data_IF_627555707059
#
_entry.id   IF_627555707059
#
_cell.length_a   1.000
_cell.length_b   1.000
_cell.length_c   1.000
_cell.angle_alpha   90.00
_cell.angle_beta   90.00
_cell.angle_gamma   90.00
#
_symmetry.space_group_name_H-M   'P 1'
#
loop_
_entity.id
_entity.type
_entity.pdbx_description
1 polymer ?
#
# COMPACT_ATOMS: atom_id res chain seq x y z
N UNK A 1 -10.48 -6.57 12.87
CA UNK A 1 -11.01 -6.56 11.18
C UNK A 1 -9.83 -7.61 10.57
N UNK A 2 -10.14 -8.03 9.16
CA UNK A 2 -9.17 -8.94 8.59
C UNK A 2 -8.34 -8.15 7.17
N UNK A 3 -7.09 -8.12 7.59
CA UNK A 3 -6.42 -7.46 6.65
C UNK A 3 -5.15 -8.43 6.00
N UNK A 4 -4.99 -8.18 4.91
CA UNK A 4 -3.97 -8.98 3.97
C UNK A 4 -3.45 -8.09 3.82
N UNK A 5 -1.37 -8.58 3.86
CA UNK A 5 0.14 -7.80 3.14
C UNK A 5 -0.19 -9.00 1.72
N UNK A 6 0.01 -8.03 0.72
CA UNK A 6 0.29 -8.50 -0.63
C UNK A 6 1.58 -7.80 -1.06
N UNK A 7 2.85 -9.19 -0.99
CA UNK A 7 4.11 -8.56 -0.79
C UNK A 7 5.02 -8.44 0.16
N UNK A 8 3.93 -9.03 1.39
CA UNK A 8 4.58 -9.39 3.16
C UNK A 8 5.91 -9.78 2.86
N UNK A 9 6.39 -10.21 1.71
CA UNK A 9 8.21 -10.82 2.29
C UNK A 9 9.07 -10.05 1.68
N UNK A 10 8.76 -9.14 0.56
CA UNK A 10 9.39 -8.00 0.64
C UNK A 10 9.77 -6.33 1.28
N UNK A 11 10.57 -5.74 0.93
CA UNK A 11 10.82 -4.68 1.94
C UNK A 11 9.78 -3.64 2.23
N UNK A 12 8.74 -3.10 1.20
CA UNK A 12 7.74 -2.71 1.62
C UNK A 12 6.51 -3.33 2.66
N UNK A 13 6.72 -4.47 2.52
CA UNK A 13 5.59 -5.46 3.25
C UNK A 13 5.79 -5.60 4.32
N UNK A 14 7.15 -5.69 4.51
CA UNK A 14 7.84 -5.88 6.12
C UNK A 14 7.85 -4.87 6.99
N UNK A 15 7.71 -3.46 6.30
CA UNK A 15 7.70 -2.41 6.84
C UNK A 15 6.69 -1.93 7.39
N UNK A 16 5.31 -2.35 6.00
CA UNK A 16 4.30 -2.40 6.90
C UNK A 16 3.87 -2.99 8.07
N UNK A 17 4.08 -4.45 8.13
CA UNK A 17 4.45 -4.76 9.17
C UNK A 17 4.45 -4.13 10.58
N UNK A 18 5.33 -3.77 10.28
CA UNK A 18 6.75 -2.66 11.86
C UNK A 18 5.93 -2.15 11.79
N UNK A 19 4.85 -1.41 10.79
CA UNK A 19 4.34 0.10 11.38
C UNK A 19 2.54 -0.31 11.77
N UNK A 20 1.87 -1.44 11.16
CA UNK A 20 0.93 -2.16 12.03
C UNK A 20 1.36 -2.77 13.01
N UNK A 21 1.82 -3.15 13.79
CA UNK A 21 2.42 -3.82 15.05
C UNK A 21 2.84 -2.29 16.08
N UNK A 22 3.19 -1.52 15.42
CA UNK A 22 3.20 0.06 16.62
C UNK A 22 1.83 0.33 16.50
N UNK A 23 0.93 0.37 15.74
CA UNK A 23 -0.53 1.32 15.96
C UNK A 23 -1.65 0.34 17.05
N UNK A 24 -2.28 1.14 17.44
CA UNK A 24 -3.31 0.18 18.26
C UNK A 24 -4.18 0.02 16.96
N UNK A 25 -4.36 -0.82 16.77
CA UNK A 25 -5.65 -1.10 15.51
C UNK A 25 -5.88 -2.80 16.23
N UNK A 26 -7.18 -2.94 15.94
CA UNK A 26 -7.89 -4.18 16.43
C UNK A 26 -7.83 -5.23 14.79
N UNK A 27 -6.83 -5.83 14.79
CA UNK A 27 -6.36 -6.68 13.62
C UNK A 27 -7.01 -8.26 14.08
N UNK A 28 -8.16 -8.72 13.77
CA UNK A 28 -8.86 -10.14 13.95
C UNK A 28 -7.74 -10.93 13.12
N UNK A 29 -7.60 -11.20 11.78
CA UNK A 29 -6.77 -12.29 10.92
C UNK A 29 -5.78 -11.15 10.42
N UNK A 30 -4.79 -11.25 10.07
CA UNK A 30 -3.74 -10.94 9.29
C UNK A 30 -3.17 -12.23 8.59
N UNK A 31 -3.50 -11.96 6.98
CA UNK A 31 -3.20 -12.79 6.00
C UNK A 31 -1.74 -11.94 5.49
N UNK A 32 -0.67 -13.06 5.41
CA UNK A 32 0.46 -12.64 4.73
C UNK A 32 0.01 -13.25 3.96
N UNK A 33 0.42 -12.16 2.19
CA UNK A 33 0.75 -13.18 1.44
C UNK A 33 2.08 -12.92 0.10
N UNK A 34 2.14 -13.56 -0.69
CA UNK A 34 3.42 -13.49 -1.65
C UNK A 34 2.92 -14.20 -2.62
N UNK A 35 4.73 -13.98 -3.57
CA UNK A 35 4.32 -15.70 -4.62
C UNK A 35 4.43 -16.51 -4.29
N UNK A 36 4.40 -17.35 -4.94
CA UNK A 36 4.69 -19.31 -4.93
C UNK A 36 5.83 -19.51 -4.47
N UNK A 37 6.90 -19.40 -4.94
CA UNK A 37 8.37 -18.92 -4.32
C UNK A 37 8.54 -18.84 -2.53
N UNK A 38 7.10 -18.13 -2.02
CA UNK A 38 7.48 -17.75 -0.94
C UNK A 38 6.42 -18.13 0.47
N UNK A 39 5.91 -19.17 -0.67
CA UNK A 39 4.67 -19.64 0.20
C UNK A 39 4.95 -20.46 1.39
N UNK A 40 4.48 -20.67 2.34
CA UNK A 40 4.86 -21.22 3.61
C UNK A 40 6.06 -21.13 4.32
N UNK A 41 6.62 -19.92 3.94
CA UNK A 41 7.07 -19.05 4.69
C UNK A 41 6.54 -18.40 6.19
N UNK A 42 7.03 -18.53 7.18
CA UNK A 42 6.54 -17.84 8.56
C UNK A 42 7.13 -16.33 8.56
N UNK A 43 6.47 -15.52 9.16
CA UNK A 43 7.08 -14.10 9.53
C UNK A 43 6.19 -13.93 10.78
N UNK A 44 7.12 -13.31 11.87
CA UNK A 44 6.64 -12.82 12.75
C UNK A 44 5.60 -11.57 13.31
N UNK A 45 4.54 -11.44 13.50
CA UNK A 45 3.54 -10.25 14.11
C UNK A 45 2.97 -10.24 15.09
N UNK A 46 3.22 -9.49 16.24
CA UNK A 46 2.95 -9.25 17.39
C UNK A 46 3.12 -10.81 18.19
N UNK A 47 3.91 -11.00 18.11
CA UNK A 47 4.57 -12.52 19.14
C UNK A 47 4.04 -13.84 18.68
N UNK A 48 3.36 -13.89 17.01
CA UNK A 48 2.77 -14.64 16.59
C UNK A 48 3.68 -15.11 15.37
N UNK A 49 3.73 -16.19 15.07
CA UNK A 49 4.41 -16.57 13.48
C UNK A 49 3.30 -16.38 12.71
N UNK A 50 3.01 -16.05 11.74
CA UNK A 50 2.14 -16.19 10.27
C UNK A 50 3.07 -16.89 8.88
N UNK A 51 1.75 -17.62 8.51
CA UNK A 51 2.27 -18.54 7.58
C UNK A 51 2.10 -17.67 6.01
N UNK A 52 3.37 -17.56 5.08
CA UNK A 52 2.66 -16.82 4.00
C UNK A 52 2.22 -17.48 2.87
N UNK A 53 0.93 -17.47 2.61
CA UNK A 53 -0.23 -17.58 1.51
C UNK A 53 0.53 -17.53 -0.03
N UNK A 54 0.06 -18.23 -0.68
CA UNK A 54 0.77 -18.27 -2.27
C UNK A 54 -0.86 -16.86 -2.93
N UNK A 55 -0.68 -16.37 -3.29
CA UNK A 55 -1.16 -15.18 -3.91
C UNK A 55 -2.19 -15.50 -5.31
N UNK A 56 -1.63 -16.65 -5.82
CA UNK A 56 -2.55 -17.11 -6.72
C UNK A 56 -4.08 -17.94 -6.82
N UNK A 57 -3.83 -18.20 -5.20
CA UNK A 57 -4.68 -19.46 -4.77
C UNK A 57 -5.37 -18.33 -3.60
N UNK A 58 -5.14 -17.21 -3.22
CA UNK A 58 -5.64 -16.62 -2.47
C UNK A 58 -7.13 -15.97 -2.56
N UNK A 59 -7.72 -16.69 -1.35
CA UNK A 59 -9.30 -16.10 -1.66
C UNK A 59 -9.35 -14.16 -0.72
N UNK A 60 -9.46 -13.10 -1.46
CA UNK A 60 -9.67 -11.71 -0.89
C UNK A 60 -11.44 -11.76 0.17
N UNK A 61 -12.34 -12.65 -0.44
CA UNK A 61 -13.20 -12.43 0.45
C UNK A 61 -13.21 -12.48 1.70
N UNK A 62 -11.73 -13.06 2.53
CA UNK A 62 -11.44 -13.21 3.70
C UNK A 62 -11.28 -11.87 4.68
N UNK A 63 -10.65 -10.75 3.89
CA UNK A 63 -10.51 -9.69 4.00
C UNK A 63 -11.15 -8.15 4.05
N UNK A 64 -10.97 -7.43 4.69
CA UNK A 64 -11.84 -5.92 4.16
C UNK A 64 -10.56 -5.43 3.75
N UNK A 65 -9.61 -5.30 3.75
CA UNK A 65 -8.30 -4.40 3.48
C UNK A 65 -7.32 -5.41 3.20
N UNK A 66 -6.80 -4.63 1.64
CA UNK A 66 -5.56 -5.18 1.17
C UNK A 66 -4.65 -4.51 0.87
N UNK A 67 -3.52 -4.36 1.73
CA UNK A 67 -2.43 -3.66 1.41
C UNK A 67 -1.10 -4.57 -0.12
N UNK A 68 -1.07 -3.59 -0.92
CA UNK A 68 -0.47 -4.42 -2.29
C UNK A 68 0.81 -3.67 -2.27
N UNK A 69 2.18 -4.24 -2.04
CA UNK A 69 3.16 -4.25 -1.75
C UNK A 69 4.28 -4.53 -2.59
N UNK A 70 3.80 -4.98 -3.94
CA UNK A 70 4.41 -6.54 -4.56
C UNK A 70 5.15 -5.53 -6.08
N UNK A 71 5.15 -4.58 -6.12
CA UNK A 71 4.82 -3.83 -7.39
C UNK A 71 3.88 -3.70 -8.52
N UNK A 72 4.29 -2.57 -9.36
CA UNK A 72 3.00 -2.74 -10.50
C UNK A 72 2.59 -4.11 -11.28
N UNK A 73 2.97 -4.55 -11.94
CA UNK A 73 2.78 -5.86 -12.72
C UNK A 73 1.95 -6.70 -11.79
N UNK A 74 2.69 -6.64 -10.26
CA UNK A 74 1.61 -7.54 -9.72
C UNK A 74 -0.22 -6.89 -9.04
N UNK A 75 0.41 -5.71 -8.89
CA UNK A 75 -1.36 -4.92 -8.77
C UNK A 75 -1.78 -4.58 -10.04
N UNK A 76 -1.50 -4.64 -11.30
CA UNK A 76 -1.72 -4.81 -12.56
C UNK A 76 -2.70 -5.89 -12.63
N UNK A 77 -2.12 -7.13 -12.24
CA UNK A 77 -2.59 -8.53 -12.07
C UNK A 77 -3.74 -9.15 -11.36
N UNK A 78 -3.96 -8.30 -10.09
CA UNK A 78 -4.80 -8.76 -9.13
C UNK A 78 -5.64 -7.85 -8.08
N UNK A 79 -5.51 -6.61 -7.85
CA UNK A 79 -5.64 -5.90 -7.49
C UNK A 79 -7.06 -5.46 -7.81
N UNK A 80 -7.47 -5.44 -8.99
CA UNK A 80 -9.24 -5.57 -9.44
C UNK A 80 -10.20 -6.59 -8.81
N UNK A 81 -8.87 -7.89 -9.17
CA UNK A 81 -9.42 -8.88 -8.59
C UNK A 81 -10.05 -9.29 -6.82
N UNK A 82 -8.93 -8.11 -6.51
CA UNK A 82 -9.26 -8.16 -5.06
C UNK A 82 -9.89 -6.92 -4.80
N UNK A 83 -10.07 -5.93 -5.35
CA UNK A 83 -11.11 -4.88 -4.88
C UNK A 83 -12.57 -5.73 -5.03
N UNK A 84 -13.10 -6.23 -5.99
CA UNK A 84 -14.72 -6.98 -5.96
C UNK A 84 -14.87 -7.24 -4.44
N UNK A 85 -13.99 -7.58 -3.59
CA UNK A 85 -14.49 -8.39 -2.11
C UNK A 85 -13.77 -7.32 -1.11
N UNK A 86 -12.27 -6.68 -1.59
CA UNK A 86 -12.50 -5.78 -0.36
C UNK A 86 -11.75 -4.77 -0.69
N UNK A 87 -11.49 -3.20 0.39
CA UNK A 87 -10.87 -2.56 -0.12
C UNK A 87 -9.17 -2.18 -0.50
N UNK A 88 -8.74 -2.42 -1.42
CA UNK A 88 -6.96 -2.20 -1.84
C UNK A 88 -6.58 -0.89 -1.69
N UNK A 89 -5.35 -1.35 -0.61
CA UNK A 89 -4.44 -0.11 -0.81
C UNK A 89 -3.16 -0.53 -1.98
N UNK A 90 -3.17 -0.31 -2.90
CA UNK A 90 -2.01 0.16 -3.67
C UNK A 90 -0.52 1.37 -3.40
N UNK A 91 0.64 0.51 -3.20
CA UNK A 91 2.09 1.41 -2.89
C UNK A 91 2.62 1.32 -3.91
N UNK A 92 2.00 0.54 -5.49
CA UNK A 92 2.71 0.60 -6.42
C UNK A 92 2.42 1.78 -7.07
N UNK A 93 2.92 1.96 -8.49
CA UNK A 93 3.04 3.21 -9.15
C UNK A 93 1.68 3.18 -10.31
N UNK A 94 1.12 1.64 -10.95
CA UNK A 94 0.45 1.33 -11.53
C UNK A 94 -0.65 2.23 -11.64
N UNK A 95 -1.57 2.84 -10.35
CA UNK A 95 -3.03 3.45 -10.36
C UNK A 95 -2.92 4.53 -10.53
N UNK A 96 -1.63 5.11 -9.74
CA UNK A 96 -1.32 6.90 -9.76
C UNK A 96 -1.88 7.45 -10.38
N UNK A 97 -2.14 7.18 -11.72
CA UNK A 97 -2.34 7.82 -12.98
C UNK A 97 -3.94 7.68 -13.18
N UNK A 98 -4.55 6.54 -12.67
CA UNK A 98 -5.81 6.34 -12.89
C UNK A 98 -7.07 7.23 -12.53
N UNK A 99 -7.60 8.01 -13.71
CA UNK A 99 -8.15 8.94 -13.22
C UNK A 99 -9.81 8.68 -12.12
N UNK A 100 -9.93 7.41 -12.36
CA UNK A 100 -11.07 6.71 -11.39
C UNK A 100 -10.34 6.15 -9.58
N UNK A 101 -8.79 6.26 -10.12
CA UNK A 101 -8.37 6.03 -8.56
C UNK A 101 -7.79 6.60 -7.90
N UNK A 102 -8.39 7.25 -6.58
CA UNK A 102 -7.51 8.73 -6.07
C UNK A 102 -6.55 8.07 -5.55
N UNK A 103 -5.32 8.97 -5.60
CA UNK A 103 -4.24 9.38 -4.91
C UNK A 103 -4.52 10.12 -3.91
N UNK A 104 -4.21 9.57 -2.49
CA UNK A 104 -4.36 9.57 -1.35
C UNK A 104 -2.62 10.12 -0.65
N UNK A 105 -3.17 11.02 0.25
CA UNK A 105 -2.28 11.55 1.37
C UNK A 105 -3.06 11.86 2.23
N UNK A 106 -3.75 11.24 3.16
CA UNK A 106 -4.48 11.05 4.56
C UNK A 106 -4.75 13.29 5.35
N UNK A 107 -3.58 13.56 5.39
CA UNK A 107 -2.93 14.57 6.04
C UNK A 107 -3.44 15.54 4.87
N UNK A 108 -3.54 15.76 4.09
CA UNK A 108 -3.80 16.45 2.15
C UNK A 108 -4.80 16.33 1.50
N UNK A 109 -5.42 15.22 1.44
CA UNK A 109 -6.61 15.23 0.54
C UNK A 109 -7.60 14.15 1.00
N UNK A 110 -7.66 13.54 2.55
CA UNK A 110 -8.74 12.92 2.91
C UNK A 110 -9.67 12.62 2.64
N UNK A 111 -10.15 14.35 1.93
CA UNK A 111 -11.82 14.63 1.14
C UNK A 111 -11.83 13.41 0.13
N UNK A 112 -10.84 13.39 -0.53
CA UNK A 112 -10.70 12.56 -1.93
C UNK A 112 -11.34 10.99 -1.62
N UNK A 113 -11.08 10.28 -0.63
CA UNK A 113 -11.84 9.42 0.13
C UNK A 113 -13.31 9.25 -0.42
N UNK A 114 -13.80 10.60 -0.65
CA UNK A 114 -15.56 9.56 -1.10
C UNK A 114 -15.55 9.60 -2.43
N UNK A 115 -14.62 9.64 -3.37
CA UNK A 115 -14.54 9.42 -4.95
C UNK A 115 -14.18 8.34 -4.96
N UNK A 116 -13.96 7.36 -4.35
CA UNK A 116 -13.49 5.89 -4.64
C UNK A 116 -14.70 5.38 -5.34
N UNK A 117 -14.07 4.68 -6.36
CA UNK A 117 -15.00 4.18 -7.50
C UNK A 117 -14.66 2.88 -7.66
N UNK A 118 -13.60 2.37 -7.58
CA UNK A 118 -12.63 0.92 -8.01
C UNK A 118 -13.06 0.32 -6.41
N UNK A 119 -12.92 0.54 -5.30
CA UNK A 119 -12.85 -0.13 -4.42
C UNK A 119 -10.78 -0.18 -4.31
N UNK A 120 -10.19 0.51 -4.57
CA UNK A 120 -8.82 1.09 -4.62
C UNK A 120 -8.48 2.18 -4.24
N UNK A 121 -7.24 2.16 -3.48
CA UNK A 121 -6.82 4.15 -3.42
C UNK A 121 -5.66 3.52 -4.10
N UNK A 122 -5.24 4.47 -4.22
CA UNK A 122 -3.29 4.77 -4.56
C UNK A 122 -2.84 5.03 -3.60
N UNK A 123 -1.37 4.92 -3.24
CA UNK A 123 -0.46 5.81 -2.36
C UNK A 123 0.04 5.95 -2.92
N UNK A 124 0.84 7.53 -3.04
CA UNK A 124 2.35 8.26 -3.99
C UNK A 124 3.64 7.42 -3.97
N UNK A 125 4.44 8.27 -4.56
CA UNK A 125 5.44 7.81 -3.75
C UNK A 125 6.02 8.43 -2.49
N UNK A 126 6.85 7.61 -2.07
CA UNK A 126 7.31 7.70 -0.44
C UNK A 126 7.95 9.10 -0.70
N UNK A 127 8.59 9.86 -1.16
CA UNK A 127 9.30 10.94 -1.11
C UNK A 127 7.94 12.49 -1.42
N UNK A 128 7.43 12.17 -2.21
CA UNK A 128 6.12 12.91 -2.69
C UNK A 128 5.20 12.86 -1.83
N UNK A 129 4.97 11.61 -0.73
CA UNK A 129 4.13 11.50 0.44
C UNK A 129 4.89 12.56 1.43
N UNK A 130 6.15 12.42 1.61
CA UNK A 130 6.18 13.80 2.62
C UNK A 130 6.41 14.95 2.50
N UNK A 131 6.98 15.29 1.20
CA UNK A 131 6.60 16.75 0.28
C UNK A 131 5.50 17.34 0.56
N UNK A 132 4.73 16.85 -0.20
CA UNK A 132 2.94 17.30 -0.14
C UNK A 132 2.45 17.37 1.69
N UNK A 133 3.22 16.81 2.60
CA UNK A 133 2.80 17.23 4.07
C UNK A 133 3.44 18.01 4.07
N UNK A 134 4.79 18.49 3.74
CA UNK A 134 5.31 19.67 4.53
C UNK A 134 5.03 21.08 3.68
N UNK A 135 4.54 20.63 2.27
CA UNK A 135 3.98 21.58 1.48
C UNK A 135 3.12 22.56 1.88
N UNK A 136 1.56 21.17 2.58
CA UNK A 136 0.19 21.49 2.32
C UNK A 136 -0.05 23.07 3.43
N UNK A 137 0.72 23.12 4.14
CA UNK A 137 0.47 24.52 5.59
C UNK A 137 1.07 25.90 4.59
N UNK A 138 1.63 25.58 3.78
CA UNK A 138 2.61 26.63 2.91
C UNK A 138 1.65 26.82 1.64
N UNK A 139 0.95 25.66 1.06
CA UNK A 139 0.42 25.79 0.08
C UNK A 139 -1.38 26.46 0.27
N UNK A 140 -1.72 26.13 1.44
CA UNK A 140 -3.05 27.01 2.35
C UNK A 140 -2.68 28.44 2.65
N UNK A 141 -1.92 28.90 2.78
CA UNK A 141 -1.53 29.77 3.18
C UNK A 141 -1.05 31.04 2.61
N UNK A 142 -0.11 30.65 1.32
CA UNK A 142 0.28 31.34 0.64
C UNK A 142 0.32 30.95 -0.90
N UNK A 143 -0.71 29.88 -1.53
CA UNK A 143 -1.24 29.42 -2.73
C UNK A 143 0.50 29.26 -3.86
N UNK A 144 1.09 28.00 -3.08
CA UNK A 144 2.24 27.94 -4.27
C UNK A 144 1.94 27.56 -5.61
N UNK A 145 2.94 28.41 -6.76
CA UNK A 145 3.06 28.46 -7.64
C UNK A 145 4.11 27.37 -8.43
N UNK A 146 4.57 27.59 -7.94
CA UNK A 146 5.89 26.13 -8.93
C UNK A 146 6.58 25.58 -7.59
N UNK A 147 6.85 24.74 -7.78
CA UNK A 147 7.47 23.37 -6.82
C UNK A 147 8.43 22.99 -8.02
N UNK A 148 10.41 23.25 -7.65
CA UNK A 148 11.38 22.57 -8.80
C UNK A 148 11.79 21.77 -7.22
N UNK A 149 11.56 19.95 -7.86
CA UNK A 149 12.57 19.13 -6.95
C UNK A 149 12.97 18.31 -7.97
N UNK A 150 14.29 18.07 -6.94
CA UNK A 150 14.69 16.84 -7.45
C UNK A 150 15.46 15.40 -6.85
N UNK A 151 14.93 14.41 -7.05
CA UNK A 151 14.84 13.35 -6.49
C UNK A 151 15.81 12.42 -7.03
N UNK A 152 15.86 11.10 -6.40
CA UNK A 152 16.77 9.98 -7.04
C UNK A 152 16.09 8.99 -8.07
N UNK A 153 15.84 9.15 -9.26
CA UNK A 153 15.42 8.39 -10.06
C UNK A 153 15.98 7.65 -10.77
N UNK A 154 17.07 7.36 -10.24
CA UNK A 154 18.29 5.74 -10.69
C UNK A 154 18.83 5.19 -9.35
N UNK A 155 18.29 4.96 -8.68
CA UNK A 155 18.95 4.39 -7.08
C UNK A 155 18.70 2.90 -7.30
N UNK A 156 19.65 2.06 -7.95
CA UNK A 156 19.30 1.01 -7.97
C UNK A 156 19.75 0.20 -6.87
N UNK A 157 18.94 0.07 -5.51
CA UNK A 157 19.73 -0.44 -4.38
C UNK A 157 19.99 -1.65 -4.75
N UNK A 158 20.97 -1.41 -4.61
CA UNK A 158 22.12 -3.06 -4.49
C UNK A 158 21.01 -4.56 -3.78
N UNK A 159 20.73 -5.21 -4.61
CA UNK A 159 20.38 -6.41 -3.76
C UNK A 159 21.15 -7.07 -2.78
N UNK A 160 21.47 -6.89 -2.01
CA UNK A 160 21.84 -7.56 -0.74
C UNK A 160 21.39 -9.16 -0.84
#
# INVERSE_FOLDING_TARGET
MNIAIVGATGNVGRKTLEVLEKKDLSIDNLYLVASSKSAGKKISFKDKEHEVFDLENFNFSKVKIAFFAAGGKISEKFAEKAARHCLVIDNSSFYRMDPDVPLIVPQVNSNHLDQIKKNIIANPNCSTAQLVIALKPLHDLFVIKRIVAVSYTHLTLPTI
#
